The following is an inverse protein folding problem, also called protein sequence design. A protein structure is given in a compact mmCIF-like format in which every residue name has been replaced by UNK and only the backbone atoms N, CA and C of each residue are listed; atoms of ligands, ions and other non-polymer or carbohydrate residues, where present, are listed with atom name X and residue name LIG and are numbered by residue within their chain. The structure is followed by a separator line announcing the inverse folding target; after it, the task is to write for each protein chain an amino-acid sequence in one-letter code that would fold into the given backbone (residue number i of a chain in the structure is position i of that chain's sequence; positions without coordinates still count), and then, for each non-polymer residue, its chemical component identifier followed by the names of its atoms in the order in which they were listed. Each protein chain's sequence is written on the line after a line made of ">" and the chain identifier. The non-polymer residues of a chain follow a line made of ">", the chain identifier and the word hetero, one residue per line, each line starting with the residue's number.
data_IF_269015090499
#
_entry.id   IF_269015090499
#
_cell.length_a   1.000
_cell.length_b   1.000
_cell.length_c   1.000
_cell.angle_alpha   90.00
_cell.angle_beta   90.00
_cell.angle_gamma   90.00
#
_symmetry.space_group_name_H-M   'P 1'
#
loop_
_entity.id
_entity.type
_entity.pdbx_description
1 polymer ?
#
# COMPACT_ATOMS: atom_id res chain seq x y z
N UNK A 1 -1.23 10.01 -16.99
CA UNK A 1 -0.54 10.13 -16.03
C UNK A 1 -1.54 9.93 -14.88
N UNK A 2 -1.15 9.04 -13.97
CA UNK A 2 -1.61 8.52 -12.84
C UNK A 2 -0.66 9.54 -11.57
N UNK A 3 -0.95 9.92 -10.54
CA UNK A 3 -0.80 10.29 -9.49
C UNK A 3 -1.66 10.09 -8.38
N UNK A 4 -0.93 9.66 -7.72
CA UNK A 4 -1.43 9.29 -5.94
C UNK A 4 -1.28 10.35 -5.01
N UNK A 5 -2.40 10.72 -4.47
CA UNK A 5 -2.31 11.97 -3.09
C UNK A 5 -2.96 11.37 -2.07
N UNK A 6 -1.92 11.68 -0.97
CA UNK A 6 -2.22 10.71 0.05
C UNK A 6 -3.12 12.31 0.58
N UNK A 7 -3.67 11.56 2.01
CA UNK A 7 -4.58 12.62 2.74
C UNK A 7 -3.68 13.53 3.61
N UNK A 8 -4.33 14.82 3.77
CA UNK A 8 -3.54 16.19 4.38
C UNK A 8 -3.60 15.89 6.19
N UNK A 9 -4.84 14.98 6.36
CA UNK A 9 -5.19 14.40 8.12
C UNK A 9 -5.22 12.94 8.01
N UNK A 10 -5.39 12.46 9.20
CA UNK A 10 -5.72 11.30 9.33
C UNK A 10 -6.92 10.65 9.24
N UNK A 11 -7.97 11.70 9.55
CA UNK A 11 -9.57 11.24 9.01
C UNK A 11 -10.26 12.69 9.31
N UNK A 12 -9.95 13.85 8.79
CA UNK A 12 -10.70 14.68 8.27
C UNK A 12 -11.53 14.25 7.14
N UNK A 13 -13.04 15.08 6.53
CA UNK A 13 -13.50 15.06 5.39
C UNK A 13 -14.02 16.15 4.55
N UNK A 14 -13.62 15.90 3.51
CA UNK A 14 -13.59 17.00 2.20
C UNK A 14 -14.98 18.10 2.59
N UNK A 15 -15.88 17.27 3.29
CA UNK A 15 -17.21 18.19 3.40
C UNK A 15 -16.98 19.63 4.04
N UNK A 16 -16.04 18.94 5.28
CA UNK A 16 -15.72 20.13 6.56
C UNK A 16 -14.18 20.77 6.56
N UNK A 17 -13.62 20.12 6.05
CA UNK A 17 -12.34 20.29 5.61
C UNK A 17 -11.95 20.46 3.91
N UNK A 18 -12.10 21.43 3.59
CA UNK A 18 -11.73 21.82 2.11
C UNK A 18 -10.18 21.53 1.56
N UNK A 19 -9.77 21.58 2.25
CA UNK A 19 -7.92 21.27 2.27
C UNK A 19 -7.99 19.66 2.09
N UNK A 20 -8.76 18.68 2.19
CA UNK A 20 -8.59 17.49 2.07
C UNK A 20 -9.50 17.46 0.73
N UNK A 21 -9.81 17.97 -0.10
CA UNK A 21 -10.57 18.15 -1.82
C UNK A 21 -9.51 17.73 -2.73
N UNK A 22 -9.20 16.70 -3.24
CA UNK A 22 -8.54 15.52 -4.25
C UNK A 22 -7.48 15.46 -3.67
N UNK A 23 -7.45 14.93 -2.38
CA UNK A 23 -6.79 14.35 -1.69
C UNK A 23 -7.05 12.18 -0.70
N UNK A 24 -6.62 11.35 -0.70
CA UNK A 24 -6.92 10.04 -0.62
C UNK A 24 -7.50 10.09 -1.71
N UNK A 25 -6.28 10.16 -2.75
CA UNK A 25 -7.18 10.09 -4.21
C UNK A 25 -5.88 9.57 -4.71
N UNK A 26 -6.29 8.98 -6.37
CA UNK A 26 -5.67 8.45 -7.31
C UNK A 26 -5.88 9.62 -8.41
N UNK A 27 -5.60 10.75 -8.95
CA UNK A 27 -5.72 11.31 -9.77
C UNK A 27 -5.50 11.15 -10.89
N UNK A 28 -5.77 11.35 -12.07
CA UNK A 28 -5.54 10.91 -13.64
C UNK A 28 -5.09 12.86 -14.14
N UNK A 29 -4.44 12.76 -15.02
CA UNK A 29 -3.60 14.09 -15.94
C UNK A 29 -3.67 13.46 -17.31
N UNK A 30 -3.75 14.54 -17.96
CA UNK A 30 -3.36 13.89 -19.22
C UNK A 30 -1.82 14.41 -19.56
N UNK A 31 -1.09 13.97 -20.64
CA UNK A 31 0.49 13.96 -20.41
C UNK A 31 0.92 15.67 -19.99
N UNK A 32 0.24 16.43 -20.68
CA UNK A 32 0.61 17.88 -20.54
C UNK A 32 0.53 18.37 -19.17
N UNK A 33 -0.39 17.48 -18.34
CA UNK A 33 -0.58 18.10 -17.17
C UNK A 33 -1.58 18.49 -17.19
N UNK A 34 -2.91 18.71 -18.10
CA UNK A 34 -4.02 18.94 -18.15
C UNK A 34 -4.83 17.74 -17.62
N UNK A 35 -6.69 18.96 -17.47
CA UNK A 35 -7.42 17.89 -17.70
C UNK A 35 -7.70 16.76 -16.61
N UNK A 36 -7.61 17.49 -15.41
CA UNK A 36 -7.46 16.42 -13.91
C UNK A 36 -8.74 16.21 -13.46
N UNK A 37 -8.91 14.42 -13.73
CA UNK A 37 -9.89 13.91 -13.05
C UNK A 37 -9.45 13.06 -11.88
N UNK A 38 -10.29 12.38 -11.17
CA UNK A 38 -10.04 11.58 -10.24
C UNK A 38 -10.41 9.93 -11.10
N UNK A 39 -9.95 9.16 -10.80
CA UNK A 39 -9.06 7.65 -10.77
C UNK A 39 -10.03 6.93 -10.15
N UNK A 40 -9.21 6.92 -9.02
CA UNK A 40 -10.17 6.52 -7.64
C UNK A 40 -10.16 7.35 -6.78
N UNK A 41 -11.07 6.90 -5.03
CA UNK A 41 -11.12 7.92 -4.45
C UNK A 41 -11.04 6.95 -3.16
N UNK A 42 -10.92 7.64 -2.36
CA UNK A 42 -11.23 6.95 -0.30
C UNK A 42 -9.62 6.41 -0.03
N UNK A 43 -9.02 6.51 -0.80
CA UNK A 43 -7.60 5.50 -0.58
C UNK A 43 -6.60 6.31 0.10
N UNK A 44 -6.48 6.08 1.55
CA UNK A 44 -6.27 7.27 2.40
C UNK A 44 -4.79 7.76 2.22
N UNK A 45 -3.99 6.72 2.00
CA UNK A 45 -2.50 7.10 1.56
C UNK A 45 -1.31 6.09 0.74
N UNK A 46 -1.95 6.12 -0.66
CA UNK A 46 -0.79 5.65 -1.26
C UNK A 46 0.15 6.15 -2.08
N UNK A 47 0.58 6.81 -1.18
CA UNK A 47 1.62 8.24 -1.96
C UNK A 47 2.76 7.40 -1.90
N UNK A 48 3.11 6.34 -1.42
CA UNK A 48 4.50 5.84 -1.43
C UNK A 48 4.77 4.12 -2.46
N UNK A 49 3.35 4.07 -3.19
CA UNK A 49 3.47 2.52 -3.59
C UNK A 49 2.12 2.75 -4.98
N UNK A 50 2.69 2.92 -6.08
CA UNK A 50 1.81 2.80 -7.11
C UNK A 50 2.41 2.06 -8.37
N UNK A 51 1.91 1.08 -8.84
CA UNK A 51 2.63 0.18 -10.30
C UNK A 51 1.41 -0.47 -11.17
N UNK A 52 1.91 -0.54 -12.24
CA UNK A 52 0.90 -1.31 -13.51
C UNK A 52 1.15 -2.98 -13.44
N UNK A 53 0.49 -3.62 -13.45
CA UNK A 53 0.67 -5.11 -13.40
C UNK A 53 1.41 -5.21 -15.08
N UNK A 54 2.53 -5.81 -15.26
CA UNK A 54 3.42 -6.21 -16.62
C UNK A 54 2.33 -6.92 -17.20
N UNK A 55 1.73 -7.71 -16.34
CA UNK A 55 1.08 -9.24 -16.96
C UNK A 55 -0.74 -8.70 -17.26
N UNK A 56 -1.01 -7.63 -16.54
CA UNK A 56 -2.56 -7.44 -16.88
C UNK A 56 -2.90 -5.83 -17.27
N UNK A 57 -1.67 -5.10 -17.29
CA UNK A 57 -2.07 -3.53 -16.77
C UNK A 57 -2.89 -2.69 -15.95
N UNK A 58 -3.33 -3.73 -15.11
CA UNK A 58 -3.98 -3.39 -14.36
C UNK A 58 -3.06 -2.34 -13.31
N UNK A 59 -3.63 -1.33 -12.55
CA UNK A 59 -2.92 -0.30 -11.84
C UNK A 59 -2.69 -1.24 -10.06
N UNK A 60 -1.99 -0.78 -9.64
CA UNK A 60 -2.11 -1.56 -8.13
C UNK A 60 -1.61 -0.35 -7.39
N UNK A 61 -2.15 -0.83 -5.75
CA UNK A 61 -1.50 0.43 -4.99
C UNK A 61 -1.18 -0.45 -3.80
N UNK A 62 -0.41 -0.05 -3.05
CA UNK A 62 -0.35 0.14 -1.48
C UNK A 62 -0.69 0.76 -0.66
N UNK A 63 -1.16 0.54 0.42
CA UNK A 63 -1.95 1.96 1.51
C UNK A 63 -1.75 1.33 3.22
N UNK A 64 -1.15 2.66 3.26
CA UNK A 64 -0.98 2.79 5.01
C UNK A 64 -2.50 3.94 5.02
N UNK A 65 -2.93 3.23 6.04
CA UNK A 65 -4.37 3.45 6.89
C UNK A 65 -4.42 4.69 8.11
N UNK A 66 -5.70 4.64 8.23
CA UNK A 66 -5.70 5.57 9.40
C UNK A 66 -5.50 4.76 10.83
N UNK A 67 -4.92 5.81 11.77
CA UNK A 67 -4.61 5.60 13.18
C UNK A 67 -5.74 5.76 13.91
N UNK A 68 -5.55 5.36 15.27
CA UNK A 68 -6.10 5.65 16.54
C UNK A 68 -7.55 5.61 16.43
N UNK A 69 -7.28 3.78 16.07
CA UNK A 69 -8.81 2.71 16.18
C UNK A 69 -7.87 1.36 17.14
N UNK A 70 -7.09 1.87 17.81
CA UNK A 70 -6.25 0.56 18.64
C UNK A 70 -5.45 -0.25 17.69
N UNK A 71 -4.69 -1.39 18.49
CA UNK A 71 -3.50 -2.14 17.62
C UNK A 71 -4.02 -2.43 16.29
N UNK A 72 -5.64 -3.05 15.97
CA UNK A 72 -6.08 -3.93 14.88
C UNK A 72 -6.99 -3.24 14.10
N UNK A 73 -7.07 -2.12 14.32
CA UNK A 73 -7.59 -1.19 12.62
C UNK A 73 -6.62 -0.26 12.86
N UNK A 74 -7.34 0.37 11.48
CA UNK A 74 -7.06 0.14 10.04
C UNK A 74 -6.40 -0.77 10.09
N UNK A 75 -6.68 -1.83 8.65
CA UNK A 75 -5.79 -2.59 8.35
C UNK A 75 -5.28 -2.21 6.99
N UNK A 76 -3.95 -2.00 7.14
CA UNK A 76 -3.22 -1.60 5.85
C UNK A 76 -3.19 -2.53 4.77
N UNK A 77 -3.53 -2.26 3.30
CA UNK A 77 -3.83 -3.13 2.20
C UNK A 77 -2.90 -2.99 0.85
N UNK A 78 -2.84 -4.06 0.19
CA UNK A 78 -2.47 -3.95 -1.45
C UNK A 78 -3.62 -4.27 -2.05
N UNK A 79 -3.66 -3.69 -3.24
CA UNK A 79 -4.90 -3.76 -4.27
C UNK A 79 -4.93 -3.74 -5.29
N UNK A 80 -5.43 -4.52 -6.58
CA UNK A 80 -5.56 -3.31 -7.77
C UNK A 80 -6.65 -2.49 -7.56
N UNK A 81 -6.83 -1.14 -8.34
CA UNK A 81 -7.45 -0.03 -8.13
C UNK A 81 -8.31 -0.53 -9.56
N UNK A 82 -9.71 -0.17 -9.30
CA UNK A 82 -10.43 0.03 -10.23
C UNK A 82 -10.83 1.35 -10.99
N UNK A 83 -10.89 1.58 -11.99
CA UNK A 83 -11.23 3.14 -12.40
C UNK A 83 -12.70 3.34 -11.65
N UNK A 84 -13.17 4.73 -11.02
CA UNK A 84 -13.79 4.93 -10.56
C UNK A 84 -14.23 4.17 -8.87
N UNK A 85 -13.45 3.54 -8.66
CA UNK A 85 -13.62 2.42 -7.19
C UNK A 85 -13.43 3.66 -6.21
N UNK A 86 -14.26 3.21 -5.06
CA UNK A 86 -14.18 3.85 -3.77
C UNK A 86 -14.21 2.94 -3.00
N UNK A 87 -12.70 3.46 -1.99
CA UNK A 87 -12.01 2.87 -0.92
C UNK A 87 -12.20 2.66 0.18
N UNK A 88 -13.35 3.90 0.80
CA UNK A 88 -14.41 3.93 2.16
C UNK A 88 -13.37 5.26 2.92
N UNK A 89 -11.86 5.75 2.70
CA UNK A 89 -11.45 6.88 3.21
C UNK A 89 -12.60 8.32 3.49
N UNK A 90 -12.91 8.85 4.36
CA UNK A 90 -12.56 9.21 5.41
C UNK A 90 -13.55 8.55 6.02
N UNK A 91 -15.08 8.65 5.53
CA UNK A 91 -16.17 7.73 6.41
C UNK A 91 -16.55 6.35 6.56
N UNK A 92 -15.37 5.77 5.73
CA UNK A 92 -15.86 4.08 5.69
C UNK A 92 -14.46 2.92 5.71
N UNK A 93 -14.52 2.02 5.34
CA UNK A 93 -13.24 1.20 5.55
C UNK A 93 -13.78 -0.47 5.34
N UNK A 94 -12.51 -1.53 4.84
CA UNK A 94 -12.77 -2.14 4.68
C UNK A 94 -14.25 -2.69 4.37
N UNK A 95 -14.60 -2.48 3.28
CA UNK A 95 -15.74 -3.49 2.71
C UNK A 95 -17.47 -3.05 3.82
N UNK A 96 -17.54 -1.45 4.09
CA UNK A 96 -18.21 -0.69 4.35
C UNK A 96 -18.53 -0.81 5.92
N UNK A 97 -17.64 -0.56 6.52
CA UNK A 97 -17.21 -0.45 8.22
C UNK A 97 -17.21 1.25 8.73
N UNK A 98 -18.49 1.67 9.27
CA UNK A 98 -18.33 3.17 9.28
C UNK A 98 -17.22 3.17 10.22
N UNK A 99 -16.32 4.55 9.68
CA UNK A 99 -15.49 5.39 10.79
C UNK A 99 -16.47 5.81 12.07
N UNK A 100 -16.09 5.32 13.35
CA UNK A 100 -16.51 6.09 14.48
C UNK A 100 -16.68 7.29 14.49
N UNK A 101 -15.73 8.34 13.98
CA UNK A 101 -15.35 9.99 13.61
C UNK A 101 -16.87 10.96 12.29
N UNK A 102 -17.20 9.75 11.77
CA UNK A 102 -18.36 10.14 10.72
C UNK A 102 -19.22 9.26 10.90
N UNK A 103 -19.88 9.02 12.48
CA UNK A 103 -21.19 7.87 12.44
C UNK A 103 -21.87 8.59 11.72
N UNK A 104 -22.84 7.84 10.76
CA UNK A 104 -24.01 8.42 10.04
C UNK A 104 -23.95 9.26 8.84
N UNK A 105 -22.78 10.11 8.65
CA UNK A 105 -22.36 10.29 7.26
C UNK A 105 -22.16 9.62 5.98
N UNK A 106 -22.56 9.83 4.85
CA UNK A 106 -22.55 9.06 4.00
C UNK A 106 -23.02 7.44 3.64
N UNK A 107 -24.06 7.80 4.42
CA UNK A 107 -24.70 6.63 4.53
C UNK A 107 -24.66 5.59 2.88
N UNK A 108 -25.19 6.25 1.71
CA UNK A 108 -25.07 6.03 0.48
C UNK A 108 -23.88 5.38 -0.45
N UNK A 109 -22.68 5.74 0.62
CA UNK A 109 -21.17 5.34 0.22
C UNK A 109 -20.92 3.73 0.79
N UNK A 110 -22.12 3.28 1.22
CA UNK A 110 -21.70 1.73 2.25
C UNK A 110 -21.44 0.76 1.67
N UNK A 111 -22.11 0.37 0.13
CA UNK A 111 -22.30 -0.39 -0.13
C UNK A 111 -21.46 -0.40 -1.79
N UNK A 112 -20.74 0.91 -1.39
CA UNK A 112 -20.13 1.04 -2.51
C UNK A 112 -18.59 0.70 -2.34
N UNK A 113 -17.84 0.48 -0.93
CA UNK A 113 -16.72 0.70 -0.62
C UNK A 113 -16.31 -0.95 -0.97
N UNK A 114 -15.33 -0.71 -2.03
CA UNK A 114 -14.29 -1.93 -2.43
C UNK A 114 -13.73 -2.56 -0.98
N UNK A 115 -13.67 -3.90 -0.92
CA UNK A 115 -12.48 -4.40 -0.32
C UNK A 115 -11.23 -4.76 -0.64
N UNK A 116 -10.12 -4.67 -0.36
CA UNK A 116 -9.27 -4.56 -0.80
C UNK A 116 -8.66 -6.28 -0.82
N UNK A 117 -7.86 -6.21 -2.19
CA UNK A 117 -7.72 -7.74 -2.48
C UNK A 117 -6.83 -8.35 -1.44
N UNK A 118 -5.64 -7.85 -0.91
CA UNK A 118 -4.53 -8.50 0.08
C UNK A 118 -4.78 -7.49 1.46
N UNK A 119 -5.34 -7.82 2.30
CA UNK A 119 -5.12 -7.30 3.95
C UNK A 119 -3.71 -7.45 4.84
N UNK A 120 -3.50 -6.09 5.19
CA UNK A 120 -2.14 -6.34 5.77
C UNK A 120 -2.67 -6.30 7.42
N UNK A 121 -1.63 -6.09 8.24
CA UNK A 121 -1.33 -6.14 9.14
C UNK A 121 -1.61 -4.88 9.84
N UNK A 122 -3.03 -3.66 10.33
CA UNK A 122 -2.67 -2.46 10.80
C UNK A 122 -1.85 -2.16 11.29
N UNK A 123 -1.20 -0.48 11.00
CA UNK A 123 -0.26 0.03 11.26
C UNK A 123 1.08 -0.52 10.50
N UNK A 124 1.42 -1.65 9.44
CA UNK A 124 2.40 -1.72 8.78
C UNK A 124 3.08 -0.67 8.37
N UNK A 125 3.16 0.45 7.64
CA UNK A 125 2.74 1.37 7.20
C UNK A 125 3.51 0.88 5.88
N UNK A 126 2.13 0.15 4.97
CA UNK A 126 3.39 -0.36 3.39
C UNK A 126 3.30 1.18 2.87
N UNK A 127 4.56 0.62 2.04
CA UNK A 127 5.07 2.06 1.45
C UNK A 127 5.04 1.64 -0.45
N UNK A 128 6.19 1.45 -0.82
CA UNK A 128 6.62 1.28 -2.37
C UNK A 128 5.84 -0.11 -2.49
N UNK A 129 5.64 -0.18 -3.64
CA UNK A 129 5.53 -2.11 -4.32
C UNK A 129 5.91 -2.14 -5.56
N UNK A 130 6.72 -3.30 -5.82
CA UNK A 130 6.87 -3.91 -7.26
C UNK A 130 6.35 -4.62 -7.89
N UNK A 131 6.58 -4.75 -8.79
CA UNK A 131 5.78 -6.38 -9.74
C UNK A 131 7.39 -6.96 -9.98
N UNK A 132 7.78 -8.39 -9.76
CA UNK A 132 8.71 -8.90 -9.66
C UNK A 132 9.02 -9.58 -11.72
N UNK A 133 10.14 -8.62 -12.34
CA UNK A 133 10.10 -9.38 -13.57
C UNK A 133 11.56 -9.49 -14.01
N UNK A 134 12.25 -9.71 -12.42
CA UNK A 134 13.73 -10.13 -13.17
C UNK A 134 14.00 -11.50 -13.91
N UNK A 135 14.97 -12.29 -13.32
CA UNK A 135 15.52 -13.54 -13.99
C UNK A 135 16.33 -14.01 -13.38
N UNK A 136 16.16 -13.76 -11.97
CA UNK A 136 17.51 -14.79 -10.50
C UNK A 136 16.67 -14.95 -9.87
N UNK A 137 15.70 -14.72 -9.87
CA UNK A 137 14.74 -15.82 -8.31
C UNK A 137 13.80 -16.72 -9.25
N UNK A 138 13.74 -17.44 -8.65
CA UNK A 138 12.82 -18.77 -9.00
C UNK A 138 11.83 -18.39 -9.67
N UNK A 139 11.42 -19.06 -10.44
CA UNK A 139 9.74 -19.01 -11.32
C UNK A 139 8.60 -18.39 -10.90
N UNK A 140 8.58 -19.23 -9.51
CA UNK A 140 7.51 -19.06 -8.65
C UNK A 140 7.59 -17.51 -8.03
N UNK A 141 8.31 -16.97 -8.29
CA UNK A 141 8.57 -15.02 -7.71
C UNK A 141 7.98 -14.35 -8.96
N UNK A 142 7.96 -15.02 -10.26
CA UNK A 142 7.28 -14.18 -11.52
C UNK A 142 6.48 -13.47 -11.69
N UNK A 143 6.03 -11.95 -11.53
CA UNK A 143 5.10 -11.67 -10.97
C UNK A 143 4.25 -11.19 -10.49
N UNK A 144 5.03 -11.93 -9.26
CA UNK A 144 4.52 -11.28 -7.83
C UNK A 144 4.50 -10.22 -7.54
N UNK A 145 4.11 -9.46 -6.15
CA UNK A 145 4.11 -7.91 -5.87
C UNK A 145 5.47 -8.33 -4.73
N UNK A 146 6.37 -7.28 -4.57
CA UNK A 146 6.89 -7.50 -2.76
C UNK A 146 6.53 -5.49 -2.51
N UNK A 147 6.66 -5.19 -1.68
CA UNK A 147 6.36 -4.30 -0.96
C UNK A 147 6.98 -3.78 0.25
N UNK A 148 7.12 -2.60 0.61
CA UNK A 148 8.49 -2.33 1.36
C UNK A 148 6.98 -2.04 2.71
N UNK A 149 7.39 -2.20 3.54
CA UNK A 149 6.63 -2.27 5.38
C UNK A 149 7.58 -1.30 6.62
N UNK A 150 7.21 -0.19 6.11
CA UNK A 150 7.60 0.62 7.15
C UNK A 150 8.11 0.57 8.20
N UNK A 151 7.06 -0.17 9.01
CA UNK A 151 7.14 -0.57 10.43
C UNK A 151 6.23 0.37 11.31
N UNK A 152 5.61 0.04 12.55
CA UNK A 152 4.62 0.41 13.41
C UNK A 152 5.29 1.34 14.28
N UNK A 153 4.77 2.95 14.37
CA UNK A 153 5.29 3.60 15.42
C UNK A 153 4.38 3.56 16.51
N UNK A 154 2.46 3.13 16.60
CA UNK A 154 1.96 3.53 17.46
C UNK A 154 0.96 2.54 17.74
N UNK A 155 1.83 0.90 17.59
CA UNK A 155 1.36 -0.50 18.00
C UNK A 155 1.92 -0.41 19.44
N UNK A 156 1.52 -1.29 20.22
CA UNK A 156 1.69 -2.15 21.47
C UNK A 156 2.89 -3.26 21.06
N UNK A 157 2.62 -4.14 19.82
CA UNK A 157 4.08 -5.13 19.34
C UNK A 157 3.97 -4.55 17.93
N UNK A 158 5.48 -4.30 17.89
CA UNK A 158 5.63 -4.08 16.45
C UNK A 158 5.43 -4.66 15.36
N UNK A 159 4.90 -4.50 14.57
CA UNK A 159 4.74 -5.00 13.08
C UNK A 159 5.34 -4.20 12.20
N UNK A 160 5.40 -4.77 10.88
CA UNK A 160 6.29 -4.28 9.87
C UNK A 160 7.36 -4.56 9.92
N UNK A 161 8.10 -3.45 9.11
CA UNK A 161 9.68 -3.12 9.39
C UNK A 161 10.49 -4.44 8.64
N UNK A 162 10.32 -4.73 7.40
CA UNK A 162 9.80 -5.51 6.42
C UNK A 162 9.72 -5.37 4.96
N UNK A 163 10.24 -6.52 3.94
CA UNK A 163 9.71 -6.62 2.76
C UNK A 163 8.98 -7.58 2.58
N UNK A 164 7.36 -7.35 2.14
CA UNK A 164 6.35 -8.77 1.95
C UNK A 164 6.65 -9.25 0.42
N UNK A 165 6.18 -10.81 0.49
CA UNK A 165 5.84 -10.82 -1.10
C UNK A 165 4.03 -11.24 -1.16
N UNK A 166 3.81 -10.65 -2.42
CA UNK A 166 2.42 -11.02 -2.29
C UNK A 166 2.41 -11.89 -3.65
N UNK A 167 2.11 -13.04 -3.48
CA UNK A 167 1.95 -14.56 -4.86
C UNK A 167 0.54 -13.84 -5.39
N UNK A 168 0.86 -13.96 -6.52
CA UNK A 168 0.12 -13.91 -7.62
C UNK A 168 -0.48 -15.06 -8.29
N UNK A 169 -1.86 -15.36 -8.62
CA UNK A 169 -2.17 -16.71 -9.62
C UNK A 169 -2.14 -16.03 -10.83
N UNK A 170 -1.30 -16.65 -11.83
CA UNK A 170 -0.61 -16.87 -13.55
C UNK A 170 -1.74 -16.01 -14.09
N UNK A 171 -2.83 -15.81 -13.35
CA UNK A 171 -3.68 -14.56 -14.03
C UNK A 171 -3.78 -13.32 -13.64
N UNK A 172 -2.61 -12.70 -12.60
CA UNK A 172 -2.73 -11.45 -12.23
C UNK A 172 -3.23 -11.13 -10.82
N UNK A 173 -4.24 -12.12 -9.87
CA UNK A 173 -5.10 -11.80 -9.40
C UNK A 173 -4.02 -11.96 -7.89
N UNK A 174 -4.56 -11.36 -7.10
CA UNK A 174 -4.10 -11.59 -6.08
C UNK A 174 -4.24 -13.25 -5.27
N UNK A 175 -3.76 -13.45 -4.45
CA UNK A 175 -4.03 -15.26 -3.60
C UNK A 175 -4.86 -14.86 -2.21
N UNK A 176 -4.69 -13.36 -2.08
CA UNK A 176 -5.35 -12.56 -0.68
C UNK A 176 -4.36 -13.00 0.45
N UNK A 177 -3.22 -13.60 0.22
CA UNK A 177 -2.16 -13.76 1.14
C UNK A 177 -0.75 -13.10 0.77
N UNK A 178 -0.28 -12.81 2.07
CA UNK A 178 1.14 -12.45 1.54
C UNK A 178 2.08 -13.22 2.88
N UNK A 179 3.87 -12.98 2.65
CA UNK A 179 4.65 -13.66 3.03
C UNK A 179 5.82 -12.85 3.12
N UNK A 180 6.13 -12.95 4.87
CA UNK A 180 7.65 -11.98 4.91
C UNK A 180 8.73 -12.64 4.20
N UNK A 181 8.89 -11.26 3.69
CA UNK A 181 10.41 -12.31 2.42
C UNK A 181 11.81 -11.70 2.76
N UNK A 182 11.78 -10.16 3.76
CA UNK A 182 13.10 -9.77 4.19
C UNK A 182 12.54 -9.57 5.20
N UNK A 183 13.31 -9.61 6.62
CA UNK A 183 12.78 -9.46 7.97
C UNK A 183 14.54 -9.33 8.85
N UNK A 184 13.70 -8.97 10.04
CA UNK A 184 14.98 -9.41 10.75
C UNK A 184 15.18 -7.26 11.30
N UNK A 185 14.89 -6.51 10.75
CA UNK A 185 14.94 -5.52 11.31
C UNK A 185 14.74 -4.54 12.42
N UNK A 186 13.37 -5.45 13.38
CA UNK A 186 13.34 -5.34 14.70
C UNK A 186 14.26 -6.04 15.77
N UNK A 187 15.20 -5.60 16.50
CA UNK A 187 15.85 -6.27 17.43
C UNK A 187 14.89 -6.82 18.58
N UNK A 188 13.84 -6.17 18.91
CA UNK A 188 13.13 -6.55 20.05
C UNK A 188 11.78 -5.25 20.15
N UNK A 189 11.01 -5.18 20.85
CA UNK A 189 10.21 -4.11 21.08
C UNK A 189 10.37 -2.85 21.18
N UNK A 190 11.59 -2.42 21.52
CA UNK A 190 12.03 -1.16 22.06
C UNK A 190 13.17 -0.93 20.65
N UNK A 191 13.87 -2.09 19.74
CA UNK A 191 14.73 -1.44 19.46
C UNK A 191 14.57 -1.77 17.94
N UNK A 192 14.55 -1.03 17.06
CA UNK A 192 14.61 -0.87 15.18
C UNK A 192 15.72 -0.50 14.62
N UNK A 193 16.52 -1.15 14.06
CA UNK A 193 17.37 -0.77 13.20
C UNK A 193 17.47 -0.36 11.78
N UNK A 194 16.68 -1.05 11.01
CA UNK A 194 16.12 -0.84 9.80
C UNK A 194 14.86 -0.57 9.13
N UNK A 195 14.26 0.46 8.70
CA UNK A 195 12.90 0.86 8.03
C UNK A 195 12.44 0.69 6.36
N UNK A 196 12.02 -0.26 5.78
CA UNK A 196 12.10 -0.31 4.46
C UNK A 196 11.39 0.71 4.05
N UNK A 197 11.63 1.43 2.97
CA UNK A 197 10.74 2.24 2.35
C UNK A 197 10.25 2.02 1.16
N UNK A 198 11.54 1.67 0.11
CA UNK A 198 11.37 1.46 -1.28
C UNK A 198 11.91 -0.14 -1.79
N UNK A 199 11.09 -0.81 -2.62
CA UNK A 199 11.51 -1.77 -3.44
C UNK A 199 11.24 -1.40 -4.94
N UNK A 200 12.42 -2.70 -5.47
CA UNK A 200 12.90 -2.61 -7.04
C UNK A 200 13.34 -3.44 -7.48
N UNK A 201 12.98 -4.04 -8.79
CA UNK A 201 13.88 -4.99 -9.52
C UNK A 201 15.05 -4.33 -10.26
N UNK A 202 16.58 -4.86 -10.10
CA UNK A 202 17.69 -3.97 -10.73
C UNK A 202 17.89 -4.88 -11.77
N UNK A 203 18.68 -4.59 -12.48
CA UNK A 203 18.91 -4.65 -14.12
C UNK A 203 19.46 -6.48 -14.35
N UNK A 204 19.78 -6.80 -13.41
CA UNK A 204 20.51 -8.09 -12.73
C UNK A 204 19.20 -9.05 -12.08
N UNK A 205 18.30 -8.41 -11.82
CA UNK A 205 17.01 -9.45 -11.42
C UNK A 205 17.31 -9.78 -10.04
N UNK A 206 18.18 -8.82 -9.21
CA UNK A 206 18.04 -8.89 -7.92
C UNK A 206 16.94 -7.68 -6.96
N UNK A 207 16.63 -7.77 -5.92
CA UNK A 207 16.07 -6.14 -5.33
C UNK A 207 16.80 -5.40 -4.68
N UNK A 208 16.42 -4.21 -5.39
CA UNK A 208 16.94 -3.18 -4.49
C UNK A 208 15.68 -2.84 -3.08
N UNK A 209 16.27 -2.15 -1.89
CA UNK A 209 15.60 -1.90 -0.75
C UNK A 209 16.29 -0.89 -0.25
N UNK A 210 15.39 0.05 -0.47
CA UNK A 210 16.08 1.20 0.30
C UNK A 210 15.15 1.51 1.89
N UNK A 211 16.40 1.58 2.51
CA UNK A 211 15.99 1.67 4.36
C UNK A 211 16.76 3.03 4.60
N UNK A 212 15.38 4.18 5.03
CA UNK A 212 15.34 5.09 5.97
C UNK A 212 16.25 5.34 7.50
N UNK A 213 16.16 4.23 8.06
CA UNK A 213 16.34 3.92 9.64
C UNK A 213 17.98 3.49 9.42
N UNK A 214 18.25 2.93 8.97
CA UNK A 214 20.06 2.14 8.77
C UNK A 214 20.42 3.22 7.69
N UNK A 215 19.70 4.17 6.64
CA UNK A 215 20.70 4.98 5.92
C UNK A 215 20.95 4.28 4.36
N UNK A 216 20.58 3.00 4.07
CA UNK A 216 20.75 1.93 3.41
C UNK A 216 20.08 2.02 2.10
N UNK A 217 20.91 1.14 1.42
CA UNK A 217 20.69 0.57 -0.02
C UNK A 217 20.91 -1.06 0.23
N UNK A 218 19.68 -1.75 0.51
CA UNK A 218 20.33 -3.07 0.46
C UNK A 218 19.85 -4.10 -0.39
N UNK A 219 20.75 -5.08 -1.24
CA UNK A 219 20.55 -5.56 -2.34
C UNK A 219 20.54 -6.97 -1.91
N UNK A 220 19.58 -7.86 -2.33
CA UNK A 220 19.18 -8.89 -1.97
C UNK A 220 18.99 -9.57 -3.28
N UNK A 221 19.84 -10.63 -3.27
CA UNK A 221 20.48 -11.82 -4.47
C UNK A 221 19.67 -13.32 -4.41
N UNK A 222 19.39 -13.94 -5.08
CA UNK A 222 19.45 -15.41 -5.21
C UNK A 222 20.12 -16.11 -5.66
N UNK A 223 21.18 -16.93 -4.36
CA UNK A 223 22.28 -17.61 -4.81
C UNK A 223 21.99 -19.26 -4.94
N UNK A 224 20.65 -19.47 -5.58
CA UNK A 224 20.79 -21.34 -5.80
C UNK A 224 20.86 -21.63 -4.91
N UNK A 225 20.36 -21.52 -3.29
CA UNK A 225 21.09 -22.57 -1.99
C UNK A 225 19.76 -22.79 -2.05
#
# INVERSE_FOLDING_TARGET
>A
MLVAVGSGSNVDDPDTHPEEKNRADILEFNPDGGDPSIYAYGIRNAGGGIAFSPETGELWCSVNERDGLGDNLVPDYITHVQQGGFYGWPWWYMGGHQDPRHEGKHPELKDKVITPDVILHPHNASLELTFYNGKQFPEEYQGDIFAAEHGSWNRSVRVGYEVIRVPLHQTGHATGEYEDFMTGFVVDNGHVWGRPVGVTVAQDGSLLVTDDGSKSIWRVSYTGK
#
